data_IF_945446218891
#
_entry.id   IF_945446218891
#
_cell.length_a   1.000
_cell.length_b   1.000
_cell.length_c   1.000
_cell.angle_alpha   90.00
_cell.angle_beta   90.00
_cell.angle_gamma   90.00
#
_symmetry.space_group_name_H-M   'P 1'
#
loop_
_entity.id
_entity.type
_entity.pdbx_description
1 polymer ?
#
# COMPACT_ATOMS: atom_id res chain seq x y z
N UNK A 1 -14.70 -2.04 12.56
CA UNK A 1 -13.88 -3.84 12.39
C UNK A 1 -12.67 -3.33 12.21
N UNK A 2 -12.35 -2.50 11.77
CA UNK A 2 -10.02 -2.23 12.10
C UNK A 2 -9.94 -1.39 13.36
N UNK A 3 -10.57 -0.45 13.65
CA UNK A 3 -10.17 0.03 15.30
C UNK A 3 -11.15 -1.19 16.60
N UNK A 4 -11.51 -1.91 16.11
CA UNK A 4 -12.21 -2.88 17.11
C UNK A 4 -11.33 -3.54 17.35
N UNK A 5 -10.65 -3.89 16.00
CA UNK A 5 -9.45 -5.16 16.21
C UNK A 5 -8.04 -4.47 16.57
N UNK A 6 -8.06 -2.78 16.92
CA UNK A 6 -7.13 -2.37 17.25
C UNK A 6 -5.91 -2.53 15.89
N UNK A 7 -5.93 -2.86 14.80
CA UNK A 7 -5.69 -2.52 13.75
C UNK A 7 -4.83 -1.21 13.42
N UNK A 8 -3.54 -0.82 13.60
CA UNK A 8 -2.70 0.55 13.07
C UNK A 8 -1.86 0.42 11.83
N UNK A 9 -1.84 -0.58 11.47
CA UNK A 9 -0.85 -0.92 10.06
C UNK A 9 -1.49 -1.94 9.11
N UNK A 10 -1.76 -1.19 7.93
CA UNK A 10 -2.23 -2.10 6.65
C UNK A 10 -1.11 -2.51 5.64
N UNK A 11 -1.37 -3.86 4.87
CA UNK A 11 -0.95 -3.82 3.50
C UNK A 11 -2.14 -4.15 2.56
N UNK A 12 -1.71 -2.94 1.61
CA UNK A 12 -2.99 -2.83 0.60
C UNK A 12 -2.35 -3.66 -0.58
N UNK A 13 -3.11 -4.15 -1.46
CA UNK A 13 -2.96 -4.40 -2.55
C UNK A 13 -4.50 -4.52 -3.44
N UNK A 14 -4.57 -4.51 -4.77
CA UNK A 14 -5.62 -4.97 -5.57
C UNK A 14 -6.00 -4.35 -6.58
N UNK A 15 -6.73 -4.17 -7.30
CA UNK A 15 -7.45 -3.08 -8.73
C UNK A 15 -8.41 -2.34 -8.47
N UNK A 16 -8.20 -1.16 -9.24
CA UNK A 16 -6.88 -0.12 -10.27
C UNK A 16 -6.30 0.34 -9.62
N UNK A 17 -4.49 0.45 -9.59
CA UNK A 17 -3.51 1.26 -8.81
C UNK A 17 -4.47 2.47 -8.30
N UNK A 18 -4.50 2.98 -9.49
CA UNK A 18 -4.89 5.06 -9.56
C UNK A 18 -6.28 4.83 -9.15
N UNK A 19 -7.21 3.91 -8.42
CA UNK A 19 -8.58 4.25 -8.50
C UNK A 19 -9.02 3.89 -6.97
N UNK A 20 -9.50 2.67 -7.06
CA UNK A 20 -9.78 1.71 -5.64
C UNK A 20 -8.74 1.58 -4.23
N UNK A 21 -7.32 1.02 -5.26
CA UNK A 21 -6.45 1.22 -4.36
C UNK A 21 -5.37 2.88 -3.87
N UNK A 22 -5.65 3.70 -4.53
CA UNK A 22 -5.62 5.12 -4.26
C UNK A 22 -6.06 6.06 -3.65
N UNK A 23 -7.61 6.00 -4.08
CA UNK A 23 -8.71 6.04 -2.72
C UNK A 23 -8.95 5.40 -1.04
N UNK A 24 -8.55 4.49 -1.06
CA UNK A 24 -8.21 3.93 -0.02
C UNK A 24 -7.05 4.24 1.15
N UNK A 25 -6.16 3.91 0.32
CA UNK A 25 -5.11 4.41 0.49
C UNK A 25 -4.77 6.15 1.46
N UNK A 26 -5.39 6.89 0.46
CA UNK A 26 -5.49 8.20 0.80
C UNK A 26 -6.81 8.53 2.25
N UNK A 27 -7.62 7.47 2.21
CA UNK A 27 -8.68 7.45 3.51
C UNK A 27 -8.20 6.98 4.71
N UNK A 28 -7.41 5.95 4.61
CA UNK A 28 -6.59 5.29 5.43
C UNK A 28 -5.74 6.06 5.99
N UNK A 29 -4.92 6.77 4.99
CA UNK A 29 -3.57 7.56 5.60
C UNK A 29 -4.27 8.77 6.44
N UNK A 30 -5.19 9.62 5.92
CA UNK A 30 -5.78 10.55 6.36
C UNK A 30 -6.44 10.25 7.94
N UNK A 31 -6.74 8.92 8.01
CA UNK A 31 -7.50 8.23 9.55
C UNK A 31 -6.05 8.15 10.06
N UNK A 32 -5.22 8.15 10.23
CA UNK A 32 -3.66 7.70 10.47
C UNK A 32 -3.32 6.46 10.35
N UNK A 33 -3.70 5.30 9.75
CA UNK A 33 -3.01 4.15 9.35
C UNK A 33 -1.86 4.56 8.63
N UNK A 34 -1.03 3.78 9.12
CA UNK A 34 0.37 3.05 8.49
C UNK A 34 0.40 2.08 7.60
N UNK A 35 0.22 2.56 6.23
CA UNK A 35 0.07 1.95 4.94
C UNK A 35 1.29 1.30 4.35
N UNK A 36 1.00 0.37 4.30
CA UNK A 36 2.25 -0.54 3.24
C UNK A 36 1.17 -1.13 1.65
N UNK A 37 1.73 -0.16 0.82
CA UNK A 37 1.46 -1.15 -0.87
C UNK A 37 2.16 -2.35 -0.99
N UNK A 38 1.66 -3.14 -1.90
CA UNK A 38 2.43 -4.29 -2.32
C UNK A 38 2.60 -3.98 -3.82
N UNK A 39 3.83 -3.57 -4.45
CA UNK A 39 3.73 -2.89 -5.83
C UNK A 39 3.56 -3.88 -7.14
N UNK A 40 3.71 -5.05 -7.22
CA UNK A 40 3.71 -6.36 -7.74
C UNK A 40 2.38 -7.07 -7.41
N UNK A 41 1.27 -6.40 -6.57
CA UNK A 41 -0.13 -7.05 -6.08
C UNK A 41 -1.28 -5.81 -6.20
N UNK A 42 -0.48 -5.02 -7.46
CA UNK A 42 -1.42 -4.38 -7.71
C UNK A 42 -1.07 -4.15 -9.68
N UNK A 43 -2.55 -3.32 -10.11
CA UNK A 43 -2.44 -3.42 -11.67
C UNK A 43 -2.86 -2.04 -11.79
N UNK A 44 -2.75 -1.60 -13.41
CA UNK A 44 -4.05 -0.65 -13.25
C UNK A 44 -4.16 -1.04 -15.46
N UNK A 45 -5.29 -0.74 -15.83
CA UNK A 45 -5.32 -0.55 -17.31
C UNK A 45 -4.04 0.24 -17.97
N UNK A 46 -3.85 0.95 -17.71
CA UNK A 46 -2.65 1.99 -18.11
C UNK A 46 -1.83 2.31 -17.03
N UNK A 47 -0.68 1.47 -17.81
CA UNK A 47 0.80 0.90 -17.23
C UNK A 47 1.45 2.07 -16.41
N UNK A 48 1.40 3.58 -16.92
CA UNK A 48 1.61 4.94 -16.86
C UNK A 48 0.82 5.71 -15.64
N UNK A 49 -0.26 4.95 -15.66
CA UNK A 49 -1.17 5.24 -14.61
C UNK A 49 -0.51 4.49 -13.25
N UNK A 50 -0.44 3.19 -13.12
CA UNK A 50 -0.29 2.64 -12.38
C UNK A 50 1.64 3.05 -11.39
N UNK A 51 2.38 3.39 -12.40
CA UNK A 51 3.74 4.04 -12.31
C UNK A 51 3.83 5.08 -11.60
N UNK A 52 2.94 6.26 -12.38
CA UNK A 52 2.80 7.74 -11.65
C UNK A 52 1.89 7.70 -10.31
N UNK A 53 1.17 7.12 -9.83
CA UNK A 53 0.42 6.64 -8.54
C UNK A 53 1.12 6.31 -7.85
N UNK A 54 1.99 4.82 -7.99
CA UNK A 54 3.23 4.46 -6.91
C UNK A 54 3.96 5.77 -6.49
N UNK A 55 4.91 6.42 -7.60
CA UNK A 55 5.50 7.72 -7.50
C UNK A 55 5.26 8.52 -6.63
N UNK A 56 3.86 9.08 -6.66
CA UNK A 56 3.36 9.89 -6.03
C UNK A 56 3.16 9.54 -4.51
N UNK A 57 2.57 7.95 -4.50
CA UNK A 57 2.61 8.07 -2.79
C UNK A 57 3.87 7.64 -2.23
N UNK A 58 4.69 7.45 -2.72
CA UNK A 58 6.03 7.56 -2.16
C UNK A 58 6.60 8.53 -2.40
N UNK A 59 6.38 9.40 -2.56
CA UNK A 59 6.94 10.91 -2.87
C UNK A 59 7.57 11.80 -1.31
N UNK A 60 7.93 12.78 -1.18
CA UNK A 60 8.63 13.56 -0.11
C UNK A 60 8.12 12.92 1.26
N UNK A 61 8.93 11.16 1.34
CA UNK A 61 9.78 10.44 2.19
C UNK A 61 8.65 9.59 2.56
N UNK A 62 7.40 9.27 1.64
CA UNK A 62 6.13 8.42 2.37
C UNK A 62 4.73 9.18 2.63
N UNK A 63 4.60 10.48 1.45
CA UNK A 63 3.65 10.99 1.68
C UNK A 63 2.19 10.64 2.03
N UNK A 64 1.94 9.21 1.42
CA UNK A 64 0.72 8.86 1.62
C UNK A 64 0.97 7.06 2.26
N UNK A 65 1.91 6.48 1.71
CA UNK A 65 1.97 5.11 2.34
C UNK A 65 3.65 4.91 1.65
N UNK A 66 4.09 3.77 2.27
CA UNK A 66 5.66 2.99 1.87
C UNK A 66 5.08 2.01 0.79
N UNK A 67 6.20 1.67 -0.36
CA UNK A 67 6.19 0.67 -1.00
C UNK A 67 6.66 -0.22 -1.28
N UNK A 68 6.34 -1.60 -1.29
CA UNK A 68 7.25 -2.47 -1.34
C UNK A 68 7.03 -3.80 -2.59
N UNK A 69 7.48 -4.79 -3.15
CA UNK A 69 8.07 -5.29 -3.64
C UNK A 69 7.69 -6.92 -2.90
N UNK A 70 6.28 -8.07 -3.22
CA UNK A 70 5.98 -9.18 -2.61
C UNK A 70 7.11 -9.96 -2.04
N UNK A 71 7.92 -10.27 -3.34
CA UNK A 71 9.32 -10.96 -2.80
C UNK A 71 9.81 -10.32 -1.42
N UNK A 72 10.25 -9.14 -1.48
CA UNK A 72 11.02 -8.55 -0.18
C UNK A 72 10.29 -8.18 0.56
N UNK A 73 8.78 -8.10 1.29
CA UNK A 73 7.89 -8.59 1.81
C UNK A 73 8.00 -9.67 2.50
N UNK A 74 8.08 -11.03 1.61
CA UNK A 74 7.52 -12.32 2.38
C UNK A 74 9.11 -12.27 2.95
N UNK A 75 10.16 -12.48 2.64
CA UNK A 75 11.79 -11.96 2.76
C UNK A 75 11.83 -11.92 4.35
N UNK A 76 11.33 -10.74 4.54
CA UNK A 76 10.81 -9.66 5.75
C UNK A 76 10.27 -10.40 6.70
N UNK A 77 9.52 -11.05 6.08
CA UNK A 77 8.15 -11.12 7.14
C UNK A 77 8.26 -13.20 7.81
N UNK A 78 9.26 -13.63 6.75
CA UNK A 78 9.55 -15.32 7.41
C UNK A 78 9.77 -15.53 8.80
N UNK A 79 10.84 -14.59 9.24
CA UNK A 79 11.14 -14.79 10.85
C UNK A 79 10.16 -14.25 11.68
N UNK A 80 8.84 -14.16 11.34
CA UNK A 80 7.35 -13.54 12.13
C UNK A 80 6.62 -14.94 12.23
N UNK A 81 6.88 -16.21 11.96
CA UNK A 81 6.40 -17.42 11.51
C UNK A 81 7.07 -18.19 12.99
N UNK A 82 8.13 -17.99 13.06
CA UNK A 82 8.52 -19.27 14.58
C UNK A 82 8.30 -18.49 15.60
#
# INVERSE_FOLDING_TARGET
MLTDNRIQSLIICGVTTEVCVLATLHEANDRGYECLLVEDATASYFPKFKQITIEMLRSQGGLICWTIPSKELLEKTHHLSD
#
